data_IF_656180297254
#
_entry.id   IF_656180297254
#
_cell.length_a   1.000
_cell.length_b   1.000
_cell.length_c   1.000
_cell.angle_alpha   90.00
_cell.angle_beta   90.00
_cell.angle_gamma   90.00
#
_symmetry.space_group_name_H-M   'P 1'
#
loop_
_entity.id
_entity.type
_entity.pdbx_description
1 polymer ?
#
# COMPACT_ATOMS: atom_id res chain seq x y z
N UNK A 1 22.41 8.98 2.69
CA UNK A 1 21.46 9.63 3.22
C UNK A 1 20.39 8.42 2.80
N UNK A 2 19.66 8.28 3.87
CA UNK A 2 18.16 7.82 2.71
C UNK A 2 17.52 8.60 1.87
N UNK A 3 16.63 7.94 1.37
CA UNK A 3 15.80 8.07 0.29
C UNK A 3 14.44 8.70 1.03
N UNK A 4 14.18 9.87 0.26
CA UNK A 4 12.58 10.32 0.75
C UNK A 4 11.58 9.82 -0.45
N UNK A 5 10.55 9.00 0.60
CA UNK A 5 9.50 8.57 -0.08
C UNK A 5 8.76 9.74 0.27
N UNK A 6 8.03 10.32 -1.08
CA UNK A 6 6.64 11.54 -1.04
C UNK A 6 5.42 10.35 -0.94
N UNK A 7 4.68 10.64 -0.08
CA UNK A 7 3.55 9.78 -0.21
C UNK A 7 2.19 10.96 -0.57
N UNK A 8 1.35 10.66 -0.32
CA UNK A 8 0.45 11.36 -1.03
C UNK A 8 -0.82 10.72 -0.97
N UNK A 9 -2.18 11.38 0.25
CA UNK A 9 -3.24 10.37 0.01
C UNK A 9 -4.32 11.40 -1.31
N UNK A 10 -4.54 10.28 -2.23
CA UNK A 10 -5.36 10.31 -3.35
C UNK A 10 -6.54 10.36 -3.02
N UNK A 11 -7.27 9.27 -1.88
CA UNK A 11 -8.84 9.13 -1.33
C UNK A 11 -8.79 8.42 0.27
N UNK A 12 -9.37 9.03 0.59
CA UNK A 12 -9.75 8.71 2.06
C UNK A 12 -10.90 8.80 2.90
N UNK A 13 -12.23 7.84 2.75
CA UNK A 13 -13.63 8.16 2.62
C UNK A 13 -13.78 7.31 3.73
N UNK A 14 -15.14 7.25 4.00
CA UNK A 14 -15.90 6.78 5.02
C UNK A 14 -15.14 4.85 4.60
N UNK A 15 -15.12 4.45 3.64
CA UNK A 15 -15.36 2.84 3.09
C UNK A 15 -14.17 2.64 1.99
N UNK A 16 -13.47 3.59 1.67
CA UNK A 16 -12.29 3.68 0.55
C UNK A 16 -11.34 3.96 0.92
N UNK A 17 -10.08 3.76 0.08
CA UNK A 17 -8.67 4.38 0.36
C UNK A 17 -7.78 4.74 -1.01
N UNK A 18 -7.08 5.41 -1.52
CA UNK A 18 -6.01 5.69 -2.46
C UNK A 18 -4.67 6.51 -1.78
N UNK A 19 -3.77 5.80 -2.49
CA UNK A 19 -2.17 6.62 -1.63
C UNK A 19 -1.40 6.29 -3.31
N UNK A 20 -0.93 7.34 -3.47
CA UNK A 20 0.35 7.36 -4.37
C UNK A 20 1.90 8.13 -3.54
N UNK A 21 2.97 7.01 -4.27
CA UNK A 21 3.88 7.26 -3.57
C UNK A 21 4.75 7.38 -4.99
N UNK A 22 6.23 7.90 -4.39
CA UNK A 22 7.08 8.24 -5.29
C UNK A 22 8.62 8.39 -4.82
N UNK A 23 9.42 7.99 -5.33
CA UNK A 23 10.93 8.07 -4.68
C UNK A 23 12.10 8.30 -6.13
N UNK A 24 12.85 8.78 -5.93
CA UNK A 24 13.66 8.67 -6.66
C UNK A 24 15.19 8.51 -5.72
N UNK A 25 15.67 7.26 -5.78
CA UNK A 25 16.66 6.57 -4.77
C UNK A 25 17.82 7.37 -5.41
N UNK A 26 19.00 7.42 -4.02
CA UNK A 26 20.27 8.49 -3.65
C UNK A 26 20.96 7.26 -3.55
N UNK A 27 20.61 6.04 -4.02
CA UNK A 27 21.86 4.82 -4.23
C UNK A 27 21.36 3.54 -2.85
N UNK A 28 20.21 4.18 -1.74
CA UNK A 28 19.91 3.34 -0.72
C UNK A 28 18.48 2.65 -0.77
N UNK A 29 18.10 1.96 -0.14
CA UNK A 29 16.85 1.32 -0.17
C UNK A 29 15.83 1.55 0.95
N UNK A 30 14.86 1.07 0.78
CA UNK A 30 13.58 1.23 1.32
C UNK A 30 13.41 -0.20 2.22
N UNK A 31 13.55 -0.17 3.72
CA UNK A 31 13.45 -1.40 4.17
C UNK A 31 12.18 -1.52 5.26
N UNK A 32 10.83 -2.06 4.86
CA UNK A 32 9.73 -1.96 5.41
C UNK A 32 9.21 -0.79 5.93
N UNK A 33 8.83 0.27 5.14
CA UNK A 33 8.37 1.50 5.62
C UNK A 33 7.12 1.40 5.51
N UNK A 34 6.15 2.57 6.49
CA UNK A 34 5.10 2.14 6.50
C UNK A 34 4.62 3.20 5.64
N UNK A 35 3.64 2.43 4.75
CA UNK A 35 3.09 3.61 3.64
C UNK A 35 1.67 3.81 3.68
N UNK A 36 1.02 3.07 4.46
CA UNK A 36 -0.53 3.28 4.71
C UNK A 36 -0.42 2.44 5.97
N UNK A 37 -1.07 4.18 6.97
CA UNK A 37 -1.35 3.45 8.82
C UNK A 37 -2.94 3.16 8.09
N UNK A 38 -2.97 1.84 8.69
CA UNK A 38 -4.43 1.71 9.06
C UNK A 38 -5.43 1.98 9.76
N UNK A 39 -4.32 2.62 10.80
CA UNK A 39 -5.41 3.02 12.24
C UNK A 39 -5.28 4.72 11.88
N UNK A 40 -4.62 5.13 11.00
CA UNK A 40 -4.93 6.67 11.27
C UNK A 40 -5.91 7.22 9.67
N UNK A 41 -6.31 6.08 9.19
CA UNK A 41 -7.33 6.91 8.21
C UNK A 41 -8.50 7.02 8.95
N UNK A 42 -9.66 7.79 7.71
CA UNK A 42 -10.71 8.08 8.53
C UNK A 42 -11.60 7.05 8.70
N UNK A 43 -12.59 7.18 9.82
CA UNK A 43 -13.19 6.19 10.12
C UNK A 43 -12.73 5.00 11.11
N UNK A 44 -10.88 5.29 10.99
CA UNK A 44 -10.66 4.18 12.07
C UNK A 44 -11.68 4.03 13.62
N UNK A 45 -11.43 3.03 14.40
CA UNK A 45 -11.86 2.75 15.22
C UNK A 45 -10.87 2.58 15.98
N UNK A 46 -10.21 2.95 15.75
CA UNK A 46 -8.39 2.42 16.72
C UNK A 46 -7.78 1.32 17.09
N UNK A 47 -6.57 1.58 17.64
CA UNK A 47 -6.23 -0.16 18.16
C UNK A 47 -5.75 -0.68 16.48
N UNK A 48 -5.58 -2.23 16.58
CA UNK A 48 -4.94 -3.14 15.75
C UNK A 48 -5.96 -3.76 14.58
N UNK A 49 -7.44 -3.31 15.17
CA UNK A 49 -8.05 -4.09 13.97
C UNK A 49 -8.33 -4.16 12.76
N UNK A 50 -8.32 -2.64 12.32
CA UNK A 50 -8.07 -2.46 11.17
C UNK A 50 -8.18 -3.54 9.85
N UNK A 51 -8.39 -3.36 8.90
CA UNK A 51 -8.12 -4.54 7.65
C UNK A 51 -8.67 -3.75 6.54
N UNK A 52 -7.62 -3.80 5.66
CA UNK A 52 -7.80 -2.92 4.26
C UNK A 52 -7.75 -3.86 3.44
N UNK A 53 -7.95 -3.96 1.66
CA UNK A 53 -7.77 -4.74 0.96
C UNK A 53 -6.98 -3.69 -0.18
N UNK A 54 -6.91 -4.46 -1.29
CA UNK A 54 -5.91 -3.85 -2.52
C UNK A 54 -6.95 -4.30 -3.51
N UNK A 55 -7.72 -2.96 -4.38
CA UNK A 55 -8.41 -3.11 -5.32
C UNK A 55 -7.88 -3.11 -6.77
N UNK A 56 -6.81 -2.35 -6.83
CA UNK A 56 -5.95 -1.62 -8.07
C UNK A 56 -4.93 -1.09 -7.41
N UNK A 57 -4.01 -1.23 -8.52
CA UNK A 57 -2.76 -1.44 -8.42
C UNK A 57 -1.69 -0.24 -9.51
N UNK A 58 -1.36 0.66 -9.75
CA UNK A 58 -0.39 1.36 -10.74
C UNK A 58 0.91 1.15 -10.41
N UNK A 59 1.84 0.80 -11.28
CA UNK A 59 3.40 1.23 -10.77
C UNK A 59 4.06 1.49 -11.92
N UNK A 60 5.22 2.08 -11.80
CA UNK A 60 6.22 2.33 -12.65
C UNK A 60 7.28 2.05 -11.62
N UNK A 61 8.91 1.25 -11.92
CA UNK A 61 9.82 1.29 -11.20
C UNK A 61 10.91 1.17 -12.37
N UNK A 62 11.78 2.24 -12.39
CA UNK A 62 12.60 2.39 -13.27
C UNK A 62 14.22 1.89 -12.31
N UNK A 63 14.90 1.79 -13.43
CA UNK A 63 16.37 1.96 -13.05
C UNK A 63 17.03 2.96 -13.55
N UNK A 64 18.21 2.84 -12.27
CA UNK A 64 18.98 3.79 -12.36
C UNK A 64 20.01 3.88 -13.25
N UNK A 65 21.03 4.36 -13.05
CA UNK A 65 22.20 4.47 -13.71
C UNK A 65 22.88 3.30 -14.04
N UNK A 66 22.75 2.53 -13.40
CA UNK A 66 23.44 0.75 -13.32
C UNK A 66 22.08 -0.37 -13.70
N UNK A 67 22.68 -0.48 -15.31
CA UNK A 67 21.84 -1.14 -16.23
C UNK A 67 21.71 -2.79 -15.36
N UNK A 68 23.04 -3.25 -14.33
CA UNK A 68 22.77 -5.06 -14.24
C UNK A 68 21.93 -4.24 -13.19
N UNK A 69 21.50 -3.91 -12.45
CA UNK A 69 20.29 -3.93 -11.34
C UNK A 69 18.79 -3.94 -11.63
N UNK A 70 18.03 -4.82 -10.96
CA UNK A 70 16.49 -5.50 -11.20
C UNK A 70 15.69 -4.67 -10.60
N UNK A 71 16.11 -3.24 -10.18
CA UNK A 71 14.75 -2.67 -9.04
C UNK A 71 13.65 -3.50 -8.89
N UNK A 72 13.40 -3.53 -7.47
CA UNK A 72 11.98 -4.09 -7.15
C UNK A 72 11.38 -3.68 -6.25
N UNK A 73 9.78 -3.45 -5.88
CA UNK A 73 9.38 -3.09 -5.13
C UNK A 73 8.31 -4.01 -4.48
N UNK A 74 8.60 -3.90 -3.19
CA UNK A 74 8.03 -5.09 -2.69
C UNK A 74 6.97 -4.41 -1.36
N UNK A 75 5.15 -4.99 -1.52
CA UNK A 75 4.58 -4.59 -0.93
C UNK A 75 3.98 -5.37 0.31
N UNK A 76 3.63 -5.32 1.19
CA UNK A 76 4.00 -6.76 2.66
C UNK A 76 2.60 -6.14 3.50
N UNK A 77 1.66 -6.76 4.25
CA UNK A 77 1.41 -6.68 5.34
C UNK A 77 1.75 -6.63 6.37
N UNK A 78 2.05 -6.21 7.27
CA UNK A 78 2.58 -6.02 8.42
C UNK A 78 1.30 -6.75 9.34
N UNK A 79 2.62 -7.77 10.28
CA UNK A 79 2.51 -9.04 10.96
C UNK A 79 4.01 -9.13 11.59
N UNK A 80 3.43 -9.85 12.82
CA UNK A 80 4.82 -10.51 13.57
C UNK A 80 5.65 -11.33 12.21
N UNK A 81 4.99 -11.47 11.65
CA UNK A 81 5.57 -12.02 10.16
C UNK A 81 5.24 -11.21 8.76
N UNK A 82 6.03 -10.27 7.96
CA UNK A 82 5.72 -9.86 7.40
C UNK A 82 4.86 -10.53 6.07
N UNK A 83 3.73 -10.46 5.35
CA UNK A 83 2.87 -10.95 4.39
C UNK A 83 3.97 -10.32 2.52
N UNK A 84 4.16 -10.84 2.46
CA UNK A 84 4.15 -10.13 1.03
C UNK A 84 3.09 -10.39 -0.11
N UNK A 85 2.35 -8.78 -0.13
CA UNK A 85 1.02 -8.53 -1.03
C UNK A 85 1.39 -9.02 -2.64
N UNK A 86 2.41 -8.16 -2.99
CA UNK A 86 3.40 -8.16 -4.37
C UNK A 86 4.51 -7.73 -4.34
N UNK A 87 5.50 -8.13 -5.74
CA UNK A 87 6.59 -7.45 -5.76
C UNK A 87 6.36 -6.94 -7.44
N UNK A 88 6.63 -5.43 -7.63
CA UNK A 88 6.79 -4.80 -8.32
C UNK A 88 7.86 -4.61 -9.32
N UNK A 89 7.80 -4.58 -10.60
CA UNK A 89 9.46 -4.07 -11.34
C UNK A 89 8.44 -3.59 -12.55
N UNK A 90 9.32 -2.97 -13.60
CA UNK A 90 8.67 -2.42 -14.71
C UNK A 90 7.77 -1.76 -14.38
N UNK A 91 6.58 -1.78 -15.08
CA UNK A 91 5.34 -1.06 -15.11
C UNK A 91 4.29 -1.66 -15.39
N UNK A 92 2.89 -1.56 -14.65
CA UNK A 92 1.78 -2.31 -15.70
C UNK A 92 0.71 -1.38 -14.31
N UNK A 93 -0.29 -2.19 -14.51
CA UNK A 93 -1.78 -1.85 -13.82
C UNK A 93 -2.79 -2.57 -13.70
N UNK A 94 -2.92 -2.98 -12.49
CA UNK A 94 -3.76 -4.22 -12.52
C UNK A 94 -5.14 -3.75 -11.36
N UNK A 95 -6.52 -3.82 -12.31
CA UNK A 95 -7.63 -3.26 -11.91
C UNK A 95 -8.24 -4.78 -11.22
N UNK A 96 -8.31 -5.03 -9.97
CA UNK A 96 -9.02 -6.56 -9.48
C UNK A 96 -10.82 -6.27 -9.33
N UNK A 97 -10.94 -4.87 -9.64
CA UNK A 97 -12.79 -4.98 -9.42
C UNK A 97 -13.67 -5.27 -10.64
N UNK A 98 -12.80 -5.44 -11.73
CA UNK A 98 -13.92 -5.86 -13.36
C UNK A 98 -13.43 -7.91 -13.46
N UNK A 99 -13.99 -8.85 -14.41
CA UNK A 99 -13.98 -9.72 -14.55
C UNK A 99 -14.13 -10.66 -13.54
N UNK A 100 -14.94 -10.09 -12.58
CA UNK A 100 -14.82 -11.21 -11.37
C UNK A 100 -13.87 -11.71 -10.40
N UNK A 101 -12.77 -10.90 -10.64
CA UNK A 101 -11.52 -11.11 -9.55
C UNK A 101 -11.81 -10.53 -8.41
N UNK A 102 -11.28 -11.12 -7.29
CA UNK A 102 -11.32 -10.96 -5.99
C UNK A 102 -10.38 -9.97 -5.84
N UNK A 103 -10.22 -8.57 -4.65
CA UNK A 103 -9.48 -7.58 -4.44
C UNK A 103 -8.65 -8.73 -2.98
N UNK A 104 -7.23 -8.02 -3.32
CA UNK A 104 -6.02 -8.64 -2.17
C UNK A 104 -6.43 -8.39 -1.03
N UNK A 105 -6.73 -9.35 -0.31
CA UNK A 105 -7.18 -9.18 1.31
C UNK A 105 -5.98 -9.18 2.41
N UNK A 106 -6.21 -8.94 3.36
CA UNK A 106 -5.12 -8.74 4.45
C UNK A 106 -5.20 -10.49 4.75
N UNK A 107 -3.64 -10.98 5.13
CA UNK A 107 -3.28 -12.11 4.73
C UNK A 107 -2.31 -13.10 5.81
N UNK A 108 -2.14 -11.65 6.36
CA UNK A 108 -1.13 -11.59 7.82
C UNK A 108 -1.93 -12.10 8.74
N UNK A 109 -1.03 -13.17 9.26
CA UNK A 109 -1.64 -13.99 10.67
C UNK A 109 -1.62 -13.28 11.59
N UNK A 110 -0.80 -13.52 12.98
CA UNK A 110 -0.64 -12.91 13.85
C UNK A 110 0.03 -11.68 14.10
N UNK A 111 0.07 -10.56 15.00
CA UNK A 111 0.28 -9.40 15.10
C UNK A 111 0.04 -8.29 13.93
N UNK A 112 -0.74 -8.74 13.17
CA UNK A 112 -1.42 -7.81 11.81
C UNK A 112 -2.45 -6.63 12.17
N UNK A 113 -1.61 -5.50 12.22
CA UNK A 113 -2.43 -4.19 12.46
C UNK A 113 -3.00 -3.58 10.73
N UNK A 114 -3.35 -3.78 10.34
CA UNK A 114 -3.78 -3.46 9.02
C UNK A 114 -2.91 -2.61 8.10
N UNK A 115 -1.91 -2.16 8.88
CA UNK A 115 -0.69 -1.08 7.80
C UNK A 115 0.13 -2.23 6.42
N UNK A 116 0.59 -1.27 5.61
CA UNK A 116 1.05 -1.78 4.74
C UNK A 116 2.55 -1.00 3.99
N UNK A 117 3.40 -2.09 4.62
CA UNK A 117 4.48 -1.60 4.02
C UNK A 117 5.26 -1.57 2.70
N UNK A 118 6.18 -0.97 2.64
CA UNK A 118 7.42 -1.27 1.22
C UNK A 118 8.54 -0.98 1.41
N UNK A 119 9.33 -1.80 0.93
CA UNK A 119 10.57 -2.70 1.07
C UNK A 119 10.98 -2.41 -0.68
N UNK A 120 12.41 -2.18 -0.66
CA UNK A 120 12.80 -1.78 -2.34
C UNK A 120 13.87 -2.87 -2.49
N UNK A 121 14.32 -3.48 -3.46
CA UNK A 121 15.63 -4.59 -3.78
C UNK A 121 16.15 -3.72 -4.90
N UNK A 122 17.30 -3.83 -5.05
CA UNK A 122 18.31 -3.79 -6.39
C UNK A 122 18.17 -2.16 -7.12
N UNK A 123 17.62 -0.74 -5.55
CA UNK A 123 17.56 0.15 -6.05
C UNK A 123 19.43 0.74 -6.06
N UNK A 124 19.75 1.32 -7.16
CA UNK A 124 20.74 2.28 -7.14
C UNK A 124 20.45 3.75 -7.71
N UNK A 125 21.50 4.51 -7.52
CA UNK A 125 21.47 5.96 -7.64
C UNK A 125 20.33 6.54 -8.80
N UNK A 126 18.95 7.13 -8.75
CA UNK A 126 18.64 7.40 -10.13
C UNK A 126 17.23 6.18 -10.56
N UNK A 127 17.10 5.14 -9.48
CA UNK A 127 16.31 4.17 -9.83
C UNK A 127 14.88 4.67 -9.20
N UNK A 128 14.03 4.47 -9.33
CA UNK A 128 12.98 5.18 -9.04
C UNK A 128 11.72 4.47 -9.18
N UNK A 129 10.96 4.74 -8.27
CA UNK A 129 9.12 4.15 -8.64
C UNK A 129 8.16 5.12 -8.27
N UNK A 130 6.74 4.66 -9.19
CA UNK A 130 5.59 5.66 -9.03
C UNK A 130 4.67 4.76 -8.18
N UNK A 131 4.11 4.51 -7.31
CA UNK A 131 3.36 3.46 -6.84
C UNK A 131 1.84 3.94 -6.67
N UNK A 132 0.89 3.56 -7.36
CA UNK A 132 -0.59 3.87 -6.73
C UNK A 132 -1.23 2.99 -6.01
N UNK A 133 -1.94 3.09 -5.09
CA UNK A 133 -2.57 1.93 -4.42
C UNK A 133 -4.15 2.31 -3.83
N UNK A 134 -5.29 1.26 -4.73
CA UNK A 134 -6.63 2.00 -4.00
C UNK A 134 -6.69 0.46 -3.34
N UNK A 135 -7.97 0.83 -2.52
CA UNK A 135 -8.60 -0.44 -1.79
C UNK A 135 -9.77 0.23 -0.97
N UNK A 136 -10.36 -0.72 -0.33
CA UNK A 136 -11.59 -0.59 0.49
C UNK A 136 -11.29 -0.73 1.82
N UNK A 137 -11.58 -0.07 3.03
CA UNK A 137 -11.50 -0.93 4.15
C UNK A 137 -12.54 -1.99 4.42
N UNK A 138 -12.57 -2.86 5.24
CA UNK A 138 -13.09 -4.01 5.17
C UNK A 138 -13.57 -4.44 6.65
N UNK A 139 -12.38 -3.69 7.93
CA UNK A 139 -12.87 -3.89 9.08
C UNK A 139 -12.45 -3.06 10.20
N UNK A 140 -13.07 -2.49 10.96
CA UNK A 140 -12.32 -2.24 12.10
C UNK A 140 -12.43 -0.36 12.05
N UNK A 141 -13.43 0.08 10.77
CA UNK A 141 -14.15 1.13 10.56
C UNK A 141 -15.31 1.87 10.65
N UNK A 142 -15.94 1.73 11.87
CA UNK A 142 -17.39 1.94 12.45
C UNK A 142 -17.87 2.78 11.69
N UNK A 143 -17.99 3.90 11.23
CA UNK A 143 -18.49 5.07 10.66
C UNK A 143 -19.00 4.93 9.29
N UNK A 144 -18.23 3.48 8.60
CA UNK A 144 -18.85 3.15 7.32
C UNK A 144 -20.10 3.17 7.16
N UNK A 145 -20.57 2.41 8.16
CA UNK A 145 -21.81 1.98 7.76
C UNK A 145 -23.23 2.35 8.60
N UNK A 146 -22.70 4.08 8.98
CA UNK A 146 -23.60 4.80 9.82
C UNK A 146 -23.86 5.92 8.81
N UNK A 147 -23.74 6.16 7.92
CA UNK A 147 -23.51 6.97 7.01
C UNK A 147 -25.01 6.44 5.96
N UNK A 148 -24.97 5.13 5.84
CA UNK A 148 -25.51 4.83 4.85
C UNK A 148 -27.38 4.95 4.69
N UNK A 149 -27.70 5.39 6.00
CA UNK A 149 -29.46 5.25 5.52
C UNK A 149 -29.87 6.52 5.72
N UNK A 150 -29.05 7.33 6.44
CA UNK A 150 -29.21 8.63 7.03
C UNK A 150 -29.95 8.40 8.57
N UNK A 151 -30.32 7.37 9.00
CA UNK A 151 -30.99 6.58 10.34
C UNK A 151 -29.97 6.22 11.10
N UNK A 152 -29.46 7.01 12.24
CA UNK A 152 -28.83 6.64 13.16
C UNK A 152 -29.32 5.02 13.18
N UNK A 153 -28.50 4.31 13.44
CA UNK A 153 -28.71 3.12 14.22
C UNK A 153 -28.71 3.16 15.49
#
# INVERSE_FOLDING_TARGET
MADTVTSQTLKDSASSWAVKLTNISDGTGEAGIVIVSANTLVASDGGSTQRLSINRLFWNVSRGTSSLQDPRVTLTWRGTSNTTIVTLSGSGYWDLTTGGQAPLINNAGAGANGDILLTTTGFTASAGYTVIVEGKKTAGYSSRETTDDGVSP
#
